data_IF_967407420072
#
_entry.id   IF_967407420072
#
_cell.length_a   1.000
_cell.length_b   1.000
_cell.length_c   1.000
_cell.angle_alpha   90.00
_cell.angle_beta   90.00
_cell.angle_gamma   90.00
#
_symmetry.space_group_name_H-M   'P 1'
#
loop_
_entity.id
_entity.type
_entity.pdbx_description
1 polymer ?
#
# COMPACT_ATOMS: atom_id res chain seq x y z
N UNK A 1 -7.81 4.12 -6.22
CA UNK A 1 -8.69 3.89 -6.92
C UNK A 1 -8.57 3.55 -8.49
N UNK A 2 -8.80 3.17 -9.21
CA UNK A 2 -8.95 3.13 -10.54
C UNK A 2 -9.63 2.05 -11.57
N UNK A 3 -9.40 1.96 -12.62
CA UNK A 3 -10.50 1.09 -13.70
C UNK A 3 -9.29 0.70 -14.72
N UNK A 4 -9.45 -0.78 -15.21
CA UNK A 4 -8.96 -1.87 -16.04
C UNK A 4 -9.78 -1.46 -17.39
N UNK A 5 -9.51 -1.19 -18.54
CA UNK A 5 -10.43 -1.97 -19.37
C UNK A 5 -10.01 -3.34 -20.14
N UNK A 6 -11.23 -3.56 -19.86
CA UNK A 6 -11.37 -5.46 -20.06
C UNK A 6 -10.83 -6.10 -21.38
N UNK A 7 -10.85 -5.31 -22.23
CA UNK A 7 -10.80 -6.19 -23.20
C UNK A 7 -8.84 -5.36 -23.44
N UNK A 8 -8.30 -4.61 -23.19
CA UNK A 8 -6.94 -4.67 -23.32
C UNK A 8 -6.43 -5.44 -22.30
N UNK A 9 -7.33 -5.44 -20.82
CA UNK A 9 -6.23 -5.80 -20.18
C UNK A 9 -6.44 -7.75 -20.02
N UNK A 10 -7.67 -7.88 -20.24
CA UNK A 10 -7.82 -9.51 -21.28
C UNK A 10 -6.90 -10.20 -21.93
N UNK A 11 -6.34 -8.95 -22.99
CA UNK A 11 -5.14 -9.18 -24.08
C UNK A 11 -4.04 -9.38 -23.11
N UNK A 12 -3.77 -8.01 -22.51
CA UNK A 12 -2.09 -8.10 -22.08
C UNK A 12 -1.76 -9.50 -20.74
N UNK A 13 -3.43 -9.60 -20.34
CA UNK A 13 -2.87 -10.70 -19.21
C UNK A 13 -2.85 -12.41 -20.17
N UNK A 14 -3.01 -12.72 -21.58
CA UNK A 14 -3.32 -13.81 -22.23
C UNK A 14 -1.82 -13.71 -22.93
N UNK A 15 -0.65 -12.22 -23.28
CA UNK A 15 0.29 -12.18 -24.03
C UNK A 15 1.07 -12.35 -22.60
N UNK A 16 0.86 -12.14 -21.64
CA UNK A 16 1.87 -12.48 -20.44
C UNK A 16 1.51 -14.18 -19.43
N UNK A 17 0.80 -14.83 -20.46
CA UNK A 17 0.59 -16.46 -20.33
C UNK A 17 0.00 -16.79 -18.63
N UNK A 18 -0.96 -15.42 -18.17
CA UNK A 18 -1.71 -15.60 -16.88
C UNK A 18 -3.17 -15.93 -17.16
N UNK A 19 -3.66 -16.63 -18.04
CA UNK A 19 -4.96 -16.76 -18.72
C UNK A 19 -5.66 -17.55 -17.93
N UNK A 20 -5.42 -18.43 -17.32
CA UNK A 20 -6.51 -19.73 -16.81
C UNK A 20 -6.75 -19.12 -15.33
N UNK A 21 -6.92 -17.66 -15.02
CA UNK A 21 -7.50 -17.30 -13.61
C UNK A 21 -8.88 -17.01 -13.95
N UNK A 22 -9.25 -16.28 -15.25
CA UNK A 22 -9.96 -15.16 -15.28
C UNK A 22 -11.69 -15.69 -15.12
N UNK A 23 -12.00 -17.21 -15.59
CA UNK A 23 -13.12 -17.19 -15.92
C UNK A 23 -14.07 -17.82 -14.53
N UNK A 24 -13.36 -17.52 -13.36
CA UNK A 24 -14.47 -17.81 -11.57
C UNK A 24 -14.62 -16.57 -11.40
N UNK A 25 -15.71 -16.77 -10.62
CA UNK A 25 -16.07 -15.66 -9.96
C UNK A 25 -15.37 -15.27 -9.07
N UNK A 26 -14.06 -15.33 -8.71
CA UNK A 26 -12.89 -15.25 -7.93
C UNK A 26 -12.60 -13.71 -8.12
N UNK A 27 -12.62 -12.64 -6.88
CA UNK A 27 -11.51 -11.62 -6.97
C UNK A 27 -10.45 -11.92 -6.86
N UNK A 28 -9.42 -10.73 -7.91
CA UNK A 28 -8.13 -11.37 -7.90
C UNK A 28 -7.42 -10.24 -7.31
N UNK A 29 -6.07 -10.37 -6.88
CA UNK A 29 -5.18 -9.89 -6.21
C UNK A 29 -3.88 -9.99 -6.89
N UNK A 30 -3.24 -8.76 -7.07
CA UNK A 30 -1.83 -8.33 -7.65
C UNK A 30 -1.00 -7.92 -6.70
N UNK A 31 0.09 -8.63 -6.32
CA UNK A 31 1.26 -8.03 -6.14
C UNK A 31 2.25 -7.37 -6.53
N UNK A 32 2.60 -6.42 -6.10
CA UNK A 32 3.69 -5.56 -6.97
C UNK A 32 5.15 -5.80 -6.05
N UNK A 33 6.31 -5.43 -5.87
CA UNK A 33 7.19 -5.25 -4.96
C UNK A 33 8.02 -4.31 -5.88
N UNK A 34 7.96 -3.04 -5.61
CA UNK A 34 9.97 -2.39 -6.31
C UNK A 34 11.30 -3.42 -6.64
N UNK A 35 11.95 -3.75 -6.98
CA UNK A 35 12.38 -4.13 -7.54
C UNK A 35 13.66 -3.30 -6.62
N UNK A 36 14.80 -3.73 -6.40
CA UNK A 36 16.27 -3.46 -5.70
C UNK A 36 16.74 -2.41 -6.91
N UNK A 37 16.96 -2.23 -8.04
CA UNK A 37 17.50 -1.55 -8.77
C UNK A 37 16.49 -0.01 -9.17
N UNK A 38 14.88 -0.32 -8.93
CA UNK A 38 13.94 0.71 -8.50
C UNK A 38 14.07 1.29 -7.54
N UNK A 39 14.33 0.56 -6.10
CA UNK A 39 14.75 1.10 -4.73
C UNK A 39 16.07 1.95 -4.78
N UNK A 40 16.93 1.69 -5.76
CA UNK A 40 18.26 2.28 -5.02
C UNK A 40 17.84 3.69 -6.60
N UNK A 41 17.44 3.42 -7.21
CA UNK A 41 17.12 4.65 -8.40
C UNK A 41 16.44 5.30 -7.92
N UNK A 42 15.39 5.34 -6.99
CA UNK A 42 14.61 6.12 -6.64
C UNK A 42 14.33 6.74 -5.07
N UNK A 43 15.25 6.20 -4.39
CA UNK A 43 15.33 6.33 -2.69
C UNK A 43 13.67 5.73 -2.18
N UNK A 44 13.41 4.82 -2.72
CA UNK A 44 11.96 3.83 -2.11
C UNK A 44 11.84 3.52 -1.10
N UNK A 45 11.33 3.46 -0.35
CA UNK A 45 11.22 2.35 0.87
C UNK A 45 10.85 1.47 0.36
N UNK A 46 11.23 0.23 0.91
CA UNK A 46 11.04 -1.17 0.79
C UNK A 46 9.04 -1.29 0.96
N UNK A 47 8.55 -1.74 0.06
CA UNK A 47 7.36 -1.37 0.05
C UNK A 47 6.44 -2.73 -0.83
N UNK A 48 4.95 -2.89 -0.29
CA UNK A 48 4.28 -4.24 -1.13
C UNK A 48 3.38 -3.66 -1.51
N UNK A 49 2.75 -3.26 -2.91
CA UNK A 49 1.62 -3.27 -3.34
C UNK A 49 0.65 -4.10 -3.86
N UNK A 50 -0.58 -4.12 -3.07
CA UNK A 50 -1.76 -5.01 -2.97
C UNK A 50 -2.56 -4.19 -3.39
N UNK A 51 -3.12 -4.95 -5.15
CA UNK A 51 -4.40 -4.38 -5.78
C UNK A 51 -5.60 -5.97 -5.65
N UNK A 52 -6.57 -5.59 -5.19
CA UNK A 52 -7.31 -6.14 -5.49
C UNK A 52 -8.55 -5.49 -6.63
N UNK A 53 -8.59 -6.38 -7.64
CA UNK A 53 -9.82 -6.11 -8.66
C UNK A 53 -11.24 -6.87 -8.66
N UNK A 54 -11.86 -6.08 -8.65
CA UNK A 54 -13.42 -6.41 -8.30
C UNK A 54 -14.63 -6.67 -9.39
N UNK A 55 -15.20 -7.26 -9.95
CA UNK A 55 -16.20 -7.15 -11.13
C UNK A 55 -17.06 -5.76 -10.79
N UNK A 56 -17.32 -4.64 -11.44
CA UNK A 56 -18.79 -3.60 -11.22
C UNK A 56 -19.43 -3.95 -10.57
N UNK A 57 -19.90 -3.96 -8.98
CA UNK A 57 -21.08 -4.32 -8.58
C UNK A 57 -22.02 -3.07 -8.86
N UNK A 58 -23.00 -3.51 -9.65
CA UNK A 58 -24.27 -2.64 -10.28
C UNK A 58 -24.81 -1.81 -9.08
N UNK A 59 -24.56 -1.94 -7.37
CA UNK A 59 -25.36 -1.03 -6.63
C UNK A 59 -24.82 -0.30 -5.39
N UNK A 60 -23.32 0.20 -5.66
CA UNK A 60 -22.90 0.94 -4.70
C UNK A 60 -22.54 1.99 -5.16
N UNK A 61 -23.41 3.12 -6.28
CA UNK A 61 -22.78 3.45 -7.02
C UNK A 61 -22.45 5.31 -6.92
N UNK A 62 -22.93 5.95 -5.82
CA UNK A 62 -22.87 7.13 -5.17
C UNK A 62 -21.39 7.93 -5.24
N UNK A 63 -20.19 7.36 -4.35
CA UNK A 63 -19.32 8.02 -4.18
C UNK A 63 -18.28 7.91 -5.18
N UNK A 64 -18.30 6.99 -5.89
CA UNK A 64 -17.03 6.46 -7.26
C UNK A 64 -17.30 7.20 -8.04
N UNK A 65 -18.57 7.70 -8.30
CA UNK A 65 -19.00 8.14 -10.02
C UNK A 65 -17.84 9.24 -10.25
N UNK A 66 -18.10 10.08 -9.59
CA UNK A 66 -16.77 11.31 -9.79
C UNK A 66 -15.36 10.66 -10.31
N UNK A 67 -14.88 9.87 -9.33
CA UNK A 67 -13.13 9.28 -9.74
C UNK A 67 -13.68 8.23 -10.61
N UNK A 68 -14.30 7.47 -10.87
CA UNK A 68 -14.56 6.34 -12.06
C UNK A 68 -14.72 7.34 -13.58
N UNK A 69 -15.09 8.85 -13.60
CA UNK A 69 -15.39 9.81 -14.36
C UNK A 69 -13.75 10.16 -14.66
N UNK A 70 -13.38 10.80 -13.80
CA UNK A 70 -11.73 10.85 -13.98
C UNK A 70 -11.07 10.36 -14.63
N UNK A 71 -11.34 8.81 -14.51
CA UNK A 71 -10.11 7.60 -14.42
C UNK A 71 -10.94 7.57 -16.06
N UNK A 72 -12.13 7.12 -16.54
CA UNK A 72 -12.75 6.95 -17.98
C UNK A 72 -12.98 7.98 -18.76
N UNK A 73 -12.31 9.58 -18.43
CA UNK A 73 -12.99 10.31 -19.05
C UNK A 73 -12.56 10.09 -20.15
N UNK A 74 -11.45 9.72 -20.74
CA UNK A 74 -10.68 9.75 -22.24
C UNK A 74 -11.34 8.70 -22.77
N UNK A 75 -11.89 7.44 -22.18
CA UNK A 75 -12.73 6.49 -22.63
C UNK A 75 -13.83 7.41 -23.15
N UNK A 76 -14.89 7.62 -22.33
CA UNK A 76 -15.76 8.50 -22.53
C UNK A 76 -15.68 8.92 -23.76
N UNK A 77 -14.30 9.81 -23.96
CA UNK A 77 -14.73 10.76 -25.32
C UNK A 77 -14.66 9.63 -26.38
N UNK A 78 -14.08 8.63 -26.40
CA UNK A 78 -13.64 7.64 -27.35
C UNK A 78 -14.40 6.90 -27.76
N UNK A 79 -15.55 6.54 -26.60
CA UNK A 79 -16.92 5.67 -26.93
C UNK A 79 -17.83 6.83 -27.06
N UNK A 80 -18.01 8.03 -26.99
CA UNK A 80 -18.99 9.17 -27.48
C UNK A 80 -18.97 9.21 -29.02
N UNK A 81 -17.36 9.04 -29.38
CA UNK A 81 -17.42 9.34 -30.82
C UNK A 81 -17.57 8.38 -31.53
N UNK A 82 -16.90 6.97 -31.30
CA UNK A 82 -17.08 5.68 -32.23
C UNK A 82 -17.94 4.75 -31.76
N UNK A 83 -19.34 5.07 -30.44
CA UNK A 83 -20.44 4.50 -30.55
C UNK A 83 -20.48 3.49 -30.15
N UNK A 84 -19.42 2.84 -29.28
CA UNK A 84 -18.52 1.41 -28.59
C UNK A 84 -19.36 1.45 -27.04
N UNK A 85 -20.96 0.62 -27.11
CA UNK A 85 -22.27 1.04 -26.39
C UNK A 85 -21.81 -0.18 -25.06
N UNK A 86 -20.54 -0.71 -24.68
CA UNK A 86 -20.28 -1.18 -23.82
C UNK A 86 -19.07 -0.58 -22.28
N UNK A 87 -19.46 0.19 -21.16
CA UNK A 87 -18.62 0.44 -20.52
C UNK A 87 -18.23 -0.90 -19.68
N UNK A 88 -17.16 -1.79 -20.44
CA UNK A 88 -16.67 -3.33 -19.62
C UNK A 88 -15.23 -2.67 -19.35
N UNK A 89 -15.27 -2.52 -18.03
CA UNK A 89 -14.17 -2.49 -17.20
C UNK A 89 -14.06 -2.95 -15.73
N UNK A 90 -12.96 -3.12 -15.06
CA UNK A 90 -12.66 -3.81 -13.41
C UNK A 90 -12.74 -2.89 -12.44
N UNK A 91 -13.12 -2.69 -11.63
CA UNK A 91 -12.85 -2.12 -10.68
C UNK A 91 -11.45 -2.29 -9.97
N UNK A 92 -10.48 -1.08 -9.46
CA UNK A 92 -9.15 -1.40 -9.51
C UNK A 92 -8.73 -0.90 -8.33
N UNK A 93 -8.54 -1.41 -6.73
CA UNK A 93 -7.95 -0.70 -5.72
C UNK A 93 -6.82 -0.82 -5.48
N UNK A 94 -5.60 -0.04 -4.78
CA UNK A 94 -4.75 -0.25 -4.33
C UNK A 94 -4.54 0.04 -3.24
N UNK A 95 -3.66 -1.08 -2.57
CA UNK A 95 -3.37 -0.77 -0.70
C UNK A 95 -1.53 -0.91 -1.11
N UNK A 96 -1.21 0.26 -0.53
CA UNK A 96 0.88 0.35 -0.46
C UNK A 96 0.72 -0.04 1.43
N UNK A 97 1.61 -1.28 0.97
CA UNK A 97 2.36 -1.10 2.61
C UNK A 97 3.50 -0.85 2.70
N UNK A 98 4.14 0.12 3.09
CA UNK A 98 5.41 0.28 3.29
C UNK A 98 6.10 0.31 4.67
N UNK A 99 7.64 0.01 4.41
CA UNK A 99 8.37 0.32 5.47
C UNK A 99 8.72 1.18 6.18
N UNK A 100 8.99 1.61 7.23
CA UNK A 100 8.90 3.21 7.66
C UNK A 100 10.68 3.35 8.00
N UNK A 101 11.58 4.50 7.87
CA UNK A 101 13.04 4.33 8.42
C UNK A 101 13.18 4.03 9.83
N UNK A 102 13.64 3.30 10.62
CA UNK A 102 13.68 3.40 12.28
C UNK A 102 13.60 5.14 12.61
N UNK A 103 13.23 5.46 13.68
CA UNK A 103 12.96 7.11 14.13
C UNK A 103 13.22 6.72 15.58
N UNK A 104 13.73 7.35 16.36
CA UNK A 104 13.74 7.60 17.74
C UNK A 104 12.59 8.60 18.02
N UNK A 105 11.92 8.97 17.33
CA UNK A 105 10.74 10.04 17.28
C UNK A 105 9.40 9.28 17.34
N UNK A 106 9.34 7.60 16.68
CA UNK A 106 8.50 6.59 16.93
C UNK A 106 9.07 5.99 17.89
N UNK A 107 8.02 6.04 19.17
CA UNK A 107 8.64 4.92 20.46
C UNK A 107 7.13 4.84 21.31
N UNK A 108 7.41 4.43 21.93
CA UNK A 108 6.46 3.89 22.89
C UNK A 108 6.85 4.05 24.52
N UNK A 109 6.53 4.80 25.01
CA UNK A 109 7.07 5.32 26.49
C UNK A 109 5.65 4.90 27.41
N UNK A 110 6.12 4.95 28.99
CA UNK A 110 5.11 4.62 29.95
C UNK A 110 4.75 5.76 30.35
N UNK A 111 3.36 5.81 30.52
CA UNK A 111 2.67 7.07 31.18
C UNK A 111 2.91 7.29 32.45
N UNK A 112 3.01 8.38 33.13
CA UNK A 112 2.67 9.00 34.62
C UNK A 112 1.16 8.61 35.09
N UNK A 113 0.22 8.36 34.39
CA UNK A 113 -1.12 7.51 34.54
C UNK A 113 -0.90 6.30 34.82
N UNK A 114 -1.75 5.44 35.46
CA UNK A 114 -1.84 3.96 35.32
C UNK A 114 -3.73 3.61 35.58
N UNK A 115 -3.55 2.42 35.20
CA UNK A 115 -4.32 1.85 35.08
C UNK A 115 -5.78 1.47 36.21
N UNK A 116 -6.29 0.96 35.72
CA UNK A 116 -7.26 0.35 37.12
C UNK A 116 -6.47 -0.82 38.48
N UNK A 117 -5.58 -1.15 37.90
CA UNK A 117 -4.72 -2.07 38.40
C UNK A 117 -3.17 -1.52 39.04
N UNK A 118 -2.96 -0.59 38.71
CA UNK A 118 -1.49 0.38 39.03
C UNK A 118 -1.01 0.32 38.09
N UNK A 119 -1.22 -0.73 36.75
CA UNK A 119 0.03 -0.45 35.71
C UNK A 119 -0.20 0.85 35.07
N UNK A 120 1.22 1.58 34.50
CA UNK A 120 1.54 2.87 33.85
C UNK A 120 1.01 2.28 32.04
N UNK A 121 0.37 3.07 32.00
CA UNK A 121 -0.58 2.70 30.43
C UNK A 121 0.44 3.40 29.26
N UNK A 122 1.05 2.72 28.22
CA UNK A 122 1.85 2.66 27.58
C UNK A 122 1.38 4.56 26.29
N UNK A 123 2.41 4.88 26.10
CA UNK A 123 1.95 6.43 25.57
C UNK A 123 2.96 5.78 24.05
N UNK A 124 2.01 6.29 22.59
CA UNK A 124 2.67 5.85 21.47
C UNK A 124 2.69 7.51 20.77
N UNK A 125 4.04 7.29 20.71
CA UNK A 125 4.17 8.56 19.84
C UNK A 125 4.88 8.15 18.39
N UNK A 126 4.28 8.69 17.35
CA UNK A 126 4.01 7.73 16.04
C UNK A 126 4.30 8.83 15.31
N UNK A 127 5.14 9.07 14.38
CA UNK A 127 4.89 10.13 13.15
C UNK A 127 5.38 9.43 11.77
N UNK A 128 4.82 9.63 10.79
CA UNK A 128 4.76 9.69 9.62
C UNK A 128 5.61 10.13 8.65
N UNK A 129 6.47 9.81 8.34
CA UNK A 129 7.65 10.48 7.90
C UNK A 129 7.88 10.94 6.42
N UNK A 130 7.93 12.08 5.52
CA UNK A 130 8.03 12.92 4.59
C UNK A 130 8.39 11.87 3.79
N UNK A 131 9.66 10.69 3.54
CA UNK A 131 9.68 9.82 3.03
C UNK A 131 9.01 8.80 2.60
N UNK A 132 7.89 8.01 3.27
CA UNK A 132 6.78 7.33 3.20
C UNK A 132 5.74 7.94 2.19
N UNK A 133 5.71 9.17 2.05
CA UNK A 133 4.62 9.96 1.43
C UNK A 133 5.36 9.52 -0.10
N UNK A 134 6.39 10.78 0.01
CA UNK A 134 7.28 10.38 -1.45
C UNK A 134 7.56 8.86 -2.13
N UNK A 135 8.00 8.33 -1.24
CA UNK A 135 8.13 6.87 -1.79
C UNK A 135 6.71 6.24 -2.32
N UNK A 136 5.27 6.38 -1.84
CA UNK A 136 4.16 6.34 -2.21
C UNK A 136 3.56 6.89 -3.31
N UNK A 137 4.14 7.99 -3.53
CA UNK A 137 3.91 9.04 -4.10
C UNK A 137 4.11 8.37 -6.19
N UNK A 138 5.49 7.82 -5.96
CA UNK A 138 6.55 7.29 -6.52
C UNK A 138 5.99 6.28 -7.48
N UNK A 139 5.64 5.41 -6.79
CA UNK A 139 5.52 4.39 -6.87
C UNK A 139 3.95 4.15 -7.58
N UNK A 140 3.18 5.00 -6.91
CA UNK A 140 1.71 5.57 -7.99
C UNK A 140 1.98 5.86 -8.95
N UNK A 141 2.85 7.08 -9.25
CA UNK A 141 3.13 7.51 -10.71
C UNK A 141 3.90 6.24 -11.79
N UNK A 142 4.50 5.69 -11.21
CA UNK A 142 5.08 4.74 -11.72
C UNK A 142 3.81 3.71 -12.28
N UNK A 143 3.29 3.48 -11.58
CA UNK A 143 2.42 2.12 -11.84
C UNK A 143 1.00 3.08 -12.84
N UNK A 144 0.71 4.02 -12.49
CA UNK A 144 -0.22 5.19 -13.18
C UNK A 144 0.25 4.88 -14.87
N UNK A 145 1.57 5.61 -14.91
CA UNK A 145 2.21 5.73 -16.23
C UNK A 145 2.17 4.30 -17.06
N UNK A 146 2.30 3.30 -16.07
CA UNK A 146 2.60 1.73 -16.39
C UNK A 146 1.88 1.27 -17.50
N UNK A 147 0.26 1.89 -16.26
CA UNK A 147 -1.40 1.44 -16.61
C UNK A 147 -1.22 2.20 -18.14
N UNK A 148 -0.99 3.49 -18.61
CA UNK A 148 -1.70 4.14 -19.45
C UNK A 148 -0.34 3.56 -20.86
N UNK A 149 0.81 3.48 -20.82
CA UNK A 149 1.58 3.25 -21.98
C UNK A 149 1.23 1.69 -22.10
N UNK A 150 0.99 0.86 -21.62
CA UNK A 150 0.26 -0.53 -21.84
C UNK A 150 -1.52 -0.74 -22.25
N UNK A 151 -2.01 1.03 -22.20
CA UNK A 151 -3.33 1.03 -22.52
C UNK A 151 -4.26 0.46 -21.86
N UNK A 152 -3.92 -0.24 -20.56
CA UNK A 152 -4.86 -1.24 -20.37
C UNK A 152 -5.38 -1.00 -18.82
N UNK A 153 -5.33 0.71 -18.79
CA UNK A 153 -5.99 1.48 -17.16
C UNK A 153 -5.79 2.65 -17.13
N UNK A 154 -6.21 3.25 -16.14
CA UNK A 154 -6.44 4.47 -15.42
C UNK A 154 -6.24 4.05 -14.06
N UNK A 155 -5.66 5.16 -13.42
CA UNK A 155 -5.49 5.27 -11.92
C UNK A 155 -5.89 6.81 -11.32
N UNK A 156 -6.47 7.17 -10.30
CA UNK A 156 -6.90 7.97 -9.97
C UNK A 156 -6.10 8.15 -8.57
N UNK A 157 -4.93 8.93 -7.87
CA UNK A 157 -4.46 8.91 -6.83
C UNK A 157 -5.86 9.60 -5.78
N UNK A 158 -5.49 9.44 -4.28
CA UNK A 158 -6.00 9.91 -3.48
C UNK A 158 -5.72 11.58 -2.88
N UNK A 159 -5.79 12.23 -2.80
CA UNK A 159 -5.65 14.03 -2.40
C UNK A 159 -4.45 13.70 -1.70
N UNK A 160 -4.13 12.86 -0.86
CA UNK A 160 -3.56 13.02 0.39
C UNK A 160 -2.31 12.65 -0.11
N UNK A 161 -1.87 12.34 -1.07
CA UNK A 161 -0.73 11.89 -1.27
C UNK A 161 0.21 12.84 -2.27
N UNK A 162 -0.79 14.12 -2.09
CA UNK A 162 -0.40 15.37 -3.11
C UNK A 162 -0.58 16.80 -1.72
N UNK A 163 -0.99 16.50 -0.90
CA UNK A 163 -1.21 17.16 0.12
C UNK A 163 -1.28 17.01 1.57
N UNK A 164 -1.04 18.17 2.35
CA UNK A 164 -0.36 17.86 3.70
C UNK A 164 -1.43 17.31 4.78
N UNK A 165 -3.14 16.87 3.85
CA UNK A 165 -3.40 16.18 4.52
C UNK A 165 -2.99 14.97 5.47
N UNK A 166 -3.82 14.74 6.50
CA UNK A 166 -3.45 13.45 7.15
C UNK A 166 -4.05 12.24 6.13
N UNK A 167 -2.96 11.44 6.39
CA UNK A 167 -3.28 9.76 5.83
C UNK A 167 -4.85 9.15 6.42
N UNK A 168 -5.67 8.80 5.96
CA UNK A 168 -7.28 8.50 5.84
C UNK A 168 -7.06 6.94 6.65
N UNK A 169 -6.29 5.77 6.31
CA UNK A 169 -6.04 4.84 6.81
C UNK A 169 -4.46 4.49 7.17
N UNK A 170 -4.68 3.66 8.53
CA UNK A 170 -3.20 3.90 8.93
C UNK A 170 -2.05 2.56 9.17
N UNK A 171 -2.71 1.21 9.40
CA UNK A 171 -1.33 0.62 10.02
C UNK A 171 -1.70 -0.97 9.34
N UNK A 172 -0.52 -1.83 9.47
CA UNK A 172 -0.79 -3.02 9.19
C UNK A 172 -1.05 -3.83 10.64
N UNK A 173 -0.77 -2.94 11.47
CA UNK A 173 -0.76 -3.82 12.66
C UNK A 173 0.50 -4.63 12.86
N UNK A 174 1.46 -4.51 11.96
CA UNK A 174 2.65 -4.93 12.44
C UNK A 174 4.06 -3.86 12.82
N UNK A 175 3.99 -4.21 13.85
CA UNK A 175 4.67 -2.90 14.75
C UNK A 175 5.89 -3.68 14.80
N UNK A 176 7.17 -3.17 14.78
CA UNK A 176 8.97 -3.06 14.78
C UNK A 176 9.57 -2.43 15.20
N UNK A 177 10.80 -3.04 15.51
CA UNK A 177 11.91 -2.53 16.74
C UNK A 177 11.61 -2.08 17.82
N UNK A 178 10.56 -2.73 18.03
CA UNK A 178 10.34 -3.14 20.03
C UNK A 178 11.41 -3.98 20.78
N UNK A 179 11.70 -4.73 20.25
CA UNK A 179 12.94 -5.70 20.68
C UNK A 179 13.87 -5.80 19.80
N UNK A 180 14.88 -4.43 19.30
CA UNK A 180 15.82 -4.49 18.46
C UNK A 180 17.01 -5.00 18.85
N UNK A 181 17.66 -5.71 17.93
CA UNK A 181 18.80 -6.46 18.48
C UNK A 181 19.92 -5.72 18.31
N UNK A 182 21.05 -5.84 18.68
CA UNK A 182 22.58 -5.22 19.10
C UNK A 182 23.32 -6.14 20.05
N UNK A 183 24.70 -5.62 19.74
CA UNK A 183 25.61 -5.91 20.66
C UNK A 183 25.57 -4.40 21.66
N UNK A 184 25.62 -3.41 21.65
CA UNK A 184 25.29 -2.44 23.11
C UNK A 184 23.83 -2.97 23.61
N UNK A 185 23.69 -3.31 24.77
CA UNK A 185 22.88 -2.97 25.77
C UNK A 185 21.84 -1.96 26.40
N UNK A 186 22.73 -0.30 25.71
CA UNK A 186 22.26 0.39 25.75
C UNK A 186 21.45 0.90 25.18
N UNK A 187 21.54 0.33 23.88
CA UNK A 187 20.99 0.84 22.57
C UNK A 187 20.18 0.20 21.52
N UNK A 188 20.25 -1.48 22.80
CA UNK A 188 19.08 -2.54 21.99
C UNK A 188 18.78 -3.70 23.22
N UNK A 189 17.87 -4.29 23.18
CA UNK A 189 17.17 -5.29 23.42
C UNK A 189 17.25 -6.68 23.83
N UNK A 190 17.90 -7.06 22.55
CA UNK A 190 18.34 -8.28 22.77
C UNK A 190 19.71 -8.32 21.52
N UNK A 191 20.34 -9.21 22.00
CA UNK A 191 21.78 -9.64 21.34
C UNK A 191 21.27 -10.27 19.96
N UNK A 192 22.18 -10.85 19.23
CA UNK A 192 22.63 -11.94 18.14
C UNK A 192 22.12 -13.14 18.09
N UNK A 193 21.56 -13.33 19.21
CA UNK A 193 20.80 -14.70 19.73
C UNK A 193 19.61 -14.57 20.03
N UNK A 194 18.68 -13.14 20.24
CA UNK A 194 17.77 -13.34 20.45
C UNK A 194 17.76 -13.16 22.11
N UNK A 195 18.40 -12.95 22.79
CA UNK A 195 18.53 -13.14 24.22
C UNK A 195 18.52 -12.01 24.66
N UNK A 196 17.86 -11.53 25.93
CA UNK A 196 17.67 -9.92 26.44
C UNK A 196 18.96 -10.06 27.06
N UNK A 197 19.56 -8.71 26.97
CA UNK A 197 20.46 -8.73 27.73
C UNK A 197 20.35 -8.87 29.07
N UNK A 198 21.34 -8.97 29.78
CA UNK A 198 21.06 -8.96 31.11
C UNK A 198 20.65 -10.19 32.03
N UNK A 199 20.37 -11.14 31.22
CA UNK A 199 19.23 -11.95 31.66
C UNK A 199 19.79 -13.11 31.04
N UNK A 200 19.81 -14.62 31.94
CA UNK A 200 20.21 -15.85 31.74
C UNK A 200 19.75 -16.84 30.61
N UNK A 201 18.48 -16.74 30.50
CA UNK A 201 17.51 -17.35 29.36
C UNK A 201 16.13 -16.70 29.12
N UNK A 202 16.24 -15.64 29.02
CA UNK A 202 15.22 -15.19 28.43
C UNK A 202 15.60 -14.41 26.98
N UNK A 203 14.76 -15.30 26.12
CA UNK A 203 14.84 -14.98 24.86
C UNK A 203 13.61 -14.38 23.91
N UNK A 204 13.83 -13.61 22.96
CA UNK A 204 12.39 -12.96 22.22
C UNK A 204 12.73 -13.25 21.09
N UNK A 205 11.38 -13.85 20.35
CA UNK A 205 11.35 -14.12 18.93
C UNK A 205 9.90 -13.68 18.31
N UNK A 206 10.19 -13.12 17.06
CA UNK A 206 9.34 -11.90 16.56
C UNK A 206 9.20 -12.13 15.09
#
# INVERSE_FOLDING_TARGET
EGVLFKKNFDVFLKKRKIQNYIDTDCNYSFFFSPNKTSIDKFDLLNSSVNSGIAKPKSSNFQNSKFMQLKCLAPQLIKNLLFSEKEFNHYDFNISILSDQKPSFKNRIELASEKDSNGIPIPNLYWEREQNVRNSSKKIIETLAKFLIDEEIGRLAAEDFLFTNKKYLHQNGYHHMGGTRMGNDQNNSVVDQNLKVHNTKNLFIEN
#
